data_IF_267671767834
#
_entry.id   IF_267671767834
#
_cell.length_a   1.000
_cell.length_b   1.000
_cell.length_c   1.000
_cell.angle_alpha   90.00
_cell.angle_beta   90.00
_cell.angle_gamma   90.00
#
_symmetry.space_group_name_H-M   'P 1'
#
loop_
_entity.id
_entity.type
_entity.pdbx_description
1 polymer ?
#
# COMPACT_ATOMS: atom_id res chain seq x y z
N UNK A 1 -1.74 8.68 24.70
CA UNK A 1 -0.93 8.80 23.47
C UNK A 1 0.47 10.20 24.41
N UNK A 2 1.13 9.94 24.15
CA UNK A 2 2.68 10.42 24.44
C UNK A 2 2.65 11.99 23.40
N UNK A 3 2.95 12.76 24.18
CA UNK A 3 3.42 14.23 23.21
C UNK A 3 3.79 13.99 22.25
N UNK A 4 5.57 13.33 21.94
CA UNK A 4 5.88 12.82 21.11
C UNK A 4 5.04 12.29 19.82
N UNK A 5 4.49 11.51 20.23
CA UNK A 5 3.69 10.90 18.92
C UNK A 5 2.25 11.75 18.58
N UNK A 6 1.81 12.74 19.63
CA UNK A 6 1.08 14.01 18.67
C UNK A 6 1.59 14.56 17.97
N UNK A 7 3.05 14.89 18.42
CA UNK A 7 4.28 15.70 17.45
C UNK A 7 4.35 14.97 16.33
N UNK A 8 4.21 13.43 16.25
CA UNK A 8 4.60 13.05 14.41
C UNK A 8 3.36 12.79 14.19
N UNK A 9 2.24 12.59 14.62
CA UNK A 9 0.88 12.73 14.17
C UNK A 9 0.45 13.52 13.28
N UNK A 10 0.99 14.60 14.10
CA UNK A 10 0.43 16.46 13.33
C UNK A 10 1.18 16.70 12.07
N UNK A 11 2.83 15.92 12.12
CA UNK A 11 3.68 16.33 11.29
C UNK A 11 3.34 15.51 10.12
N UNK A 12 2.78 14.46 10.35
CA UNK A 12 2.73 13.41 9.16
C UNK A 12 1.31 14.26 8.50
N UNK A 13 0.34 14.58 9.20
CA UNK A 13 -0.73 14.74 8.55
C UNK A 13 -0.72 16.41 7.18
N UNK A 14 0.16 16.99 8.47
CA UNK A 14 0.58 18.37 7.17
C UNK A 14 1.50 17.88 6.34
N UNK A 15 2.26 16.90 6.48
CA UNK A 15 3.22 16.62 5.20
C UNK A 15 2.06 16.06 3.95
N UNK A 16 0.93 15.10 4.58
CA UNK A 16 0.30 14.13 3.82
C UNK A 16 -1.03 15.88 2.65
N UNK A 17 -1.02 16.65 3.37
CA UNK A 17 -1.73 17.73 2.82
C UNK A 17 -1.38 18.45 2.12
N UNK A 18 -0.22 18.06 1.76
CA UNK A 18 1.25 19.26 1.10
C UNK A 18 1.17 18.44 -0.22
N UNK A 19 0.90 17.31 -0.58
CA UNK A 19 1.53 16.37 -1.34
C UNK A 19 0.44 16.72 -2.55
N UNK A 20 1.82 17.13 -4.15
CA UNK A 20 0.42 17.72 -4.90
C UNK A 20 -0.27 16.29 -5.60
N UNK A 21 0.10 14.98 -4.94
CA UNK A 21 -0.82 14.07 -5.75
C UNK A 21 -0.71 12.80 -4.07
N UNK A 22 -2.23 12.06 -3.93
CA UNK A 22 -1.69 10.83 -3.03
C UNK A 22 -0.68 10.37 -3.91
N UNK A 23 -0.03 9.43 -2.72
CA UNK A 23 1.27 8.68 -2.66
C UNK A 23 0.88 6.82 -3.58
N UNK A 24 1.95 6.76 -4.66
CA UNK A 24 1.39 5.43 -4.46
C UNK A 24 2.23 4.33 -3.82
N UNK A 25 1.31 3.66 -3.21
CA UNK A 25 1.85 2.08 -2.44
C UNK A 25 1.92 1.18 -2.86
N UNK A 26 3.08 0.37 -2.82
CA UNK A 26 2.92 -1.23 -3.38
C UNK A 26 3.72 -2.07 -2.27
N UNK A 27 2.58 -2.87 -1.59
CA UNK A 27 2.97 -4.13 -0.77
C UNK A 27 2.74 -5.48 -1.40
N UNK A 28 4.07 -5.87 -1.18
CA UNK A 28 4.65 -7.34 -1.81
C UNK A 28 3.94 -8.09 -0.88
N UNK A 29 3.45 -9.24 -0.86
CA UNK A 29 2.91 -9.88 0.12
C UNK A 29 2.00 -9.30 0.85
N UNK A 30 1.31 -8.39 0.43
CA UNK A 30 0.22 -7.80 0.92
C UNK A 30 -1.35 -8.52 1.52
N UNK A 31 -1.46 -9.61 0.99
CA UNK A 31 -2.36 -10.35 1.67
C UNK A 31 -2.80 -10.95 2.99
N UNK A 32 -1.31 -11.34 3.62
CA UNK A 32 -1.29 -11.67 4.89
C UNK A 32 -0.64 -11.39 5.59
N UNK A 33 -0.09 -11.48 7.14
CA UNK A 33 0.81 -11.65 7.79
C UNK A 33 1.08 -10.25 7.86
N UNK A 34 2.58 -9.85 7.63
CA UNK A 34 3.21 -8.31 8.04
C UNK A 34 2.51 -7.30 7.36
N UNK A 35 2.91 -7.79 5.93
CA UNK A 35 1.94 -6.94 4.64
C UNK A 35 1.11 -6.49 4.86
N UNK A 36 -0.03 -7.42 5.33
CA UNK A 36 -1.57 -7.09 5.14
C UNK A 36 -1.82 -5.96 6.58
N UNK A 37 -0.51 -6.22 7.83
CA UNK A 37 -0.91 -5.54 8.63
C UNK A 37 -0.49 -3.93 8.44
N UNK A 38 0.65 -3.96 7.65
CA UNK A 38 1.05 -2.71 6.88
C UNK A 38 0.16 -1.78 5.86
N UNK A 39 -0.59 -2.77 5.31
CA UNK A 39 -1.44 -2.28 4.20
C UNK A 39 -2.68 -1.85 4.93
N UNK A 40 -3.07 -2.29 5.40
CA UNK A 40 -4.37 -1.74 7.16
C UNK A 40 -3.93 -0.18 7.92
N UNK A 41 -2.28 -0.49 7.97
CA UNK A 41 -2.15 0.67 8.69
C UNK A 41 -1.73 1.91 7.88
N UNK A 42 -1.53 1.43 6.24
CA UNK A 42 -1.34 2.54 5.75
C UNK A 42 -2.67 3.25 5.25
N UNK A 43 -3.87 2.72 4.88
CA UNK A 43 -5.14 2.82 4.76
C UNK A 43 -6.03 3.99 6.03
N UNK A 44 -5.34 3.29 7.25
CA UNK A 44 -5.74 4.20 8.06
C UNK A 44 -5.16 5.59 8.54
N UNK A 45 -3.67 5.84 8.22
CA UNK A 45 -2.93 6.63 8.60
C UNK A 45 -2.88 7.44 7.72
N UNK A 46 -2.86 7.00 5.63
CA UNK A 46 -2.72 7.73 4.81
C UNK A 46 -3.91 7.02 3.74
N UNK A 47 -5.04 7.99 4.52
CA UNK A 47 -6.41 7.49 3.74
C UNK A 47 -6.48 7.58 1.91
N UNK A 48 -5.69 8.80 1.30
CA UNK A 48 -5.64 8.99 0.18
C UNK A 48 -4.64 8.14 -0.36
N UNK A 49 -4.36 7.27 0.43
CA UNK A 49 -2.60 6.50 -0.52
C UNK A 49 -3.57 5.28 -1.26
N UNK A 50 -3.06 5.60 -2.35
CA UNK A 50 -3.23 4.30 -3.45
C UNK A 50 -2.49 2.70 -3.05
N UNK A 51 -2.73 2.56 -2.78
CA UNK A 51 -2.63 1.02 -2.92
C UNK A 51 -2.53 -0.32 -3.41
N UNK A 52 -1.71 -0.86 -3.75
CA UNK A 52 -1.69 -1.21 -4.75
C UNK A 52 -0.88 -3.07 -3.93
N UNK A 53 -1.84 -4.03 -3.87
CA UNK A 53 -1.25 -5.31 -3.37
C UNK A 53 -0.50 -6.23 -4.20
N UNK A 54 0.52 -6.91 -4.54
CA UNK A 54 1.09 -7.84 -5.31
C UNK A 54 1.16 -8.63 -4.36
N UNK A 55 0.58 -10.27 -4.86
CA UNK A 55 0.89 -11.43 -4.71
C UNK A 55 0.69 -12.32 -5.34
N UNK A 56 0.11 -14.13 -4.74
CA UNK A 56 -0.51 -15.09 -5.53
C UNK A 56 -1.61 -15.34 -5.62
N UNK A 57 -2.31 -15.07 -4.27
CA UNK A 57 -3.72 -15.25 -3.71
C UNK A 57 -4.97 -14.34 -3.94
N UNK A 58 -5.39 -14.35 -5.53
CA UNK A 58 -6.18 -13.05 -5.27
C UNK A 58 -8.02 -13.03 -4.86
N UNK A 59 -7.93 -14.49 -3.96
CA UNK A 59 -8.96 -14.86 -3.06
C UNK A 59 -9.25 -13.84 -1.97
N UNK A 60 -7.21 -14.19 -1.01
CA UNK A 60 -7.09 -13.23 -0.22
C UNK A 60 -6.77 -12.23 -0.39
N UNK A 61 -6.57 -11.44 -1.04
CA UNK A 61 -6.40 -9.91 -2.04
C UNK A 61 -8.12 -9.45 -1.83
N UNK A 62 -8.76 -10.28 -2.38
CA UNK A 62 -10.60 -9.46 -2.36
C UNK A 62 -10.67 -9.76 -1.32
N UNK A 63 -10.43 -10.30 -0.44
CA UNK A 63 -10.87 -10.32 1.28
C UNK A 63 -10.82 -8.91 1.31
N UNK A 64 -9.23 -8.26 1.64
CA UNK A 64 -8.40 -7.08 2.09
C UNK A 64 -8.67 -5.71 1.30
N UNK A 65 -8.94 -6.18 0.01
CA UNK A 65 -9.00 -4.89 -0.79
C UNK A 65 -10.08 -3.47 -0.25
N UNK A 66 -11.69 -4.13 0.43
CA UNK A 66 -12.67 -2.90 0.40
C UNK A 66 -12.21 -2.61 1.65
N UNK A 67 -10.96 -2.96 2.69
CA UNK A 67 -10.08 -1.97 3.85
C UNK A 67 -9.28 -1.23 3.82
N UNK A 68 -9.00 -1.23 2.32
CA UNK A 68 -7.39 -0.23 1.53
C UNK A 68 -8.08 1.08 1.20
N UNK A 69 -9.31 1.04 1.48
CA UNK A 69 -9.56 2.59 0.88
C UNK A 69 -10.32 2.57 -0.12
N UNK A 70 -10.34 4.02 -1.13
CA UNK A 70 -11.47 4.35 -2.46
C UNK A 70 -10.98 3.71 -3.59
N UNK A 71 -9.68 3.59 -3.97
CA UNK A 71 -9.08 2.84 -4.91
C UNK A 71 -8.25 1.26 -4.80
N UNK A 72 -8.50 0.71 -3.95
CA UNK A 72 -6.92 -0.18 -4.02
C UNK A 72 -7.16 -0.77 -5.00
N UNK A 73 -5.64 -1.67 -5.56
CA UNK A 73 -5.37 -2.34 -6.38
C UNK A 73 -4.90 -3.62 -6.36
N UNK A 74 -5.03 -5.05 -6.68
CA UNK A 74 -4.66 -5.88 -6.58
C UNK A 74 -3.76 -6.24 -8.04
N UNK A 75 -2.38 -6.69 -8.52
CA UNK A 75 -1.82 -7.43 -9.31
C UNK A 75 -1.51 -9.16 -8.68
N UNK A 76 -2.13 -9.74 -9.77
CA UNK A 76 -1.37 -11.04 -9.62
C UNK A 76 0.36 -10.85 -10.19
N UNK A 77 0.88 -11.58 -8.86
CA UNK A 77 2.72 -12.10 -9.62
C UNK A 77 2.73 -13.17 -8.26
N UNK A 78 3.88 -13.53 -9.23
CA UNK A 78 4.73 -14.46 -8.24
C UNK A 78 6.00 -14.11 -8.22
N UNK A 79 6.57 -13.25 -7.51
CA UNK A 79 8.10 -12.39 -7.01
C UNK A 79 8.70 -13.53 -6.77
N UNK A 80 9.12 -15.21 -7.11
CA UNK A 80 9.76 -15.60 -7.60
C UNK A 80 10.55 -15.54 -8.71
N UNK A 81 9.33 -15.62 -9.73
CA UNK A 81 9.53 -15.68 -11.24
C UNK A 81 10.04 -14.43 -11.59
N UNK A 82 11.38 -13.82 -12.29
CA UNK A 82 12.06 -12.73 -12.63
C UNK A 82 11.26 -12.48 -14.05
N UNK A 83 10.29 -13.14 -14.60
CA UNK A 83 9.39 -12.72 -15.93
C UNK A 83 8.00 -12.39 -15.61
N UNK A 84 7.96 -12.57 -14.18
CA UNK A 84 6.17 -12.08 -13.87
C UNK A 84 6.35 -10.73 -12.87
N UNK A 85 7.83 -10.49 -12.38
CA UNK A 85 8.38 -9.51 -11.71
C UNK A 85 8.19 -8.29 -13.30
N UNK A 86 8.97 -8.16 -13.83
CA UNK A 86 9.59 -7.70 -15.69
C UNK A 86 8.02 -7.07 -15.46
N UNK A 87 6.96 -7.98 -15.94
CA UNK A 87 5.56 -7.75 -15.99
C UNK A 87 4.90 -6.43 -15.10
N UNK A 88 5.08 -7.03 -13.67
CA UNK A 88 4.25 -6.69 -13.03
C UNK A 88 4.82 -4.99 -12.94
N UNK A 89 5.81 -4.73 -12.71
CA UNK A 89 6.61 -3.55 -12.88
C UNK A 89 6.28 -2.39 -14.05
N UNK A 90 5.75 -3.04 -15.23
CA UNK A 90 4.89 -2.29 -16.38
C UNK A 90 4.13 -1.62 -15.95
N UNK A 91 2.98 -2.80 -15.07
CA UNK A 91 1.59 -2.20 -14.90
C UNK A 91 1.25 -0.89 -13.91
N UNK A 92 2.72 -0.79 -13.29
CA UNK A 92 2.57 0.08 -11.97
C UNK A 92 3.63 1.40 -12.32
N UNK A 93 3.17 2.62 -11.93
CA UNK A 93 3.90 4.11 -12.65
C UNK A 93 3.85 4.41 -10.98
N UNK A 94 4.84 5.43 -10.93
CA UNK A 94 5.07 6.10 -10.12
C UNK A 94 5.18 5.95 -8.70
N UNK A 95 6.26 4.97 -8.31
CA UNK A 95 5.86 4.50 -6.81
C UNK A 95 6.87 5.36 -5.75
N UNK A 96 6.37 5.59 -4.58
CA UNK A 96 6.31 6.57 -3.88
C UNK A 96 7.10 5.72 -2.38
N UNK A 97 6.06 4.47 -2.31
CA UNK A 97 6.70 3.48 -1.14
C UNK A 97 6.51 1.99 -1.95
N UNK A 98 8.07 1.31 -1.80
CA UNK A 98 7.70 -0.14 -1.95
C UNK A 98 7.96 -1.06 -0.32
N UNK A 99 6.98 -1.92 -0.39
CA UNK A 99 6.96 -3.05 0.58
C UNK A 99 7.10 -4.21 0.25
#
# INVERSE_FOLDING_TARGET
MSAAVRAATASNARILSSLKSPPNVVVVGGTAGIGRAIALSIAQHCPSANIIIVGRNESAANAILPQLGSNPKFIRADVSLMSEIRTTTKKINDVDMLI
#
